data_IF_735161431308
#
_entry.id   IF_735161431308
#
_cell.length_a   1.000
_cell.length_b   1.000
_cell.length_c   1.000
_cell.angle_alpha   90.00
_cell.angle_beta   90.00
_cell.angle_gamma   90.00
#
_symmetry.space_group_name_H-M   'P 1'
#
loop_
_entity.id
_entity.type
_entity.pdbx_description
1 polymer ?
#
# COMPACT_ATOMS: atom_id res chain seq x y z
N UNK A 1 -7.33 1.36 16.11
CA UNK A 1 -6.50 0.55 16.98
C UNK A 1 -5.91 -0.68 15.39
N UNK A 2 -4.76 -0.41 15.23
CA UNK A 2 -4.57 -1.44 13.99
C UNK A 2 -4.74 -2.88 13.61
N UNK A 3 -5.28 -2.99 13.05
CA UNK A 3 -5.16 -4.37 12.65
C UNK A 3 -4.40 -5.58 12.02
N UNK A 4 -4.07 -6.78 13.57
CA UNK A 4 -3.26 -7.53 13.12
C UNK A 4 -3.08 -7.44 10.95
N UNK A 5 -1.82 -7.92 11.11
CA UNK A 5 -0.78 -8.17 9.96
C UNK A 5 -1.61 -9.56 10.05
N UNK A 6 -2.56 -10.15 8.74
CA UNK A 6 -2.86 -11.56 9.04
C UNK A 6 -1.63 -12.38 8.32
N UNK A 7 -1.61 -13.74 8.40
CA UNK A 7 -0.53 -14.64 7.95
C UNK A 7 -0.49 -14.50 6.53
N UNK A 8 -1.58 -14.11 5.86
CA UNK A 8 -2.06 -14.30 4.35
C UNK A 8 -1.12 -12.97 3.73
N UNK A 9 -1.46 -12.14 4.40
CA UNK A 9 -1.06 -10.66 4.37
C UNK A 9 1.05 -10.40 4.45
N UNK A 10 0.94 -11.10 5.48
CA UNK A 10 2.55 -11.24 5.69
C UNK A 10 3.83 -12.45 4.51
N UNK A 11 2.58 -13.40 4.01
CA UNK A 11 2.98 -14.20 2.98
C UNK A 11 3.04 -13.33 1.60
N UNK A 12 2.05 -12.62 1.15
CA UNK A 12 1.99 -11.17 -0.08
C UNK A 12 3.22 -10.68 -0.09
N UNK A 13 3.53 -9.74 1.33
CA UNK A 13 4.39 -8.86 1.32
C UNK A 13 6.08 -9.32 1.30
N UNK A 14 5.96 -10.91 1.42
CA UNK A 14 7.20 -11.55 0.96
C UNK A 14 7.34 -11.69 -0.09
N UNK A 15 6.12 -12.31 -0.59
CA UNK A 15 6.39 -12.61 -2.53
C UNK A 15 6.36 -11.24 -2.88
N UNK A 16 6.15 -9.83 -2.62
CA UNK A 16 6.10 -8.80 -3.50
C UNK A 16 7.39 -8.59 -3.02
N UNK A 17 8.55 -8.56 -1.76
CA UNK A 17 9.54 -8.03 -1.67
C UNK A 17 10.65 -8.94 -2.26
N UNK A 18 10.51 -9.98 -2.35
CA UNK A 18 11.91 -10.98 -2.96
C UNK A 18 11.16 -10.88 -4.45
N UNK A 19 10.21 -10.11 -5.06
CA UNK A 19 10.12 -9.65 -6.99
C UNK A 19 10.58 -8.47 -6.61
N UNK A 20 10.62 -7.48 -5.69
CA UNK A 20 10.92 -6.00 -5.66
C UNK A 20 10.84 -5.50 -4.40
N UNK A 21 12.24 -5.52 -3.94
CA UNK A 21 12.41 -5.27 -2.66
C UNK A 21 12.25 -3.50 -2.41
N UNK A 22 12.16 -2.92 -2.84
CA UNK A 22 11.82 -1.46 -2.85
C UNK A 22 10.09 -1.26 -2.73
N UNK A 23 9.69 -1.86 -3.64
CA UNK A 23 7.94 -2.01 -3.21
C UNK A 23 7.51 -2.75 -2.11
N UNK A 24 8.45 -4.05 -2.38
CA UNK A 24 7.73 -4.89 -0.70
C UNK A 24 7.84 -4.14 0.70
N UNK A 25 8.96 -3.41 0.78
CA UNK A 25 9.27 -2.17 2.11
C UNK A 25 7.98 -1.22 2.02
N UNK A 26 8.01 -0.39 0.88
CA UNK A 26 6.72 -0.07 0.75
C UNK A 26 5.49 -0.23 1.16
N UNK A 27 5.01 -1.50 1.15
CA UNK A 27 3.68 -1.97 1.30
C UNK A 27 3.88 -2.25 2.21
N UNK A 28 4.93 -3.01 2.93
CA UNK A 28 5.24 -3.02 4.55
C UNK A 28 4.83 -1.69 5.26
N UNK A 29 5.54 -1.12 5.00
CA UNK A 29 5.71 0.38 5.95
C UNK A 29 4.09 0.70 5.87
N UNK A 30 3.22 1.08 4.42
CA UNK A 30 1.81 1.36 4.30
C UNK A 30 1.06 0.70 5.43
N UNK A 31 1.33 -0.97 5.20
CA UNK A 31 0.49 -1.91 6.16
C UNK A 31 0.25 -1.52 7.77
N UNK A 32 1.93 -1.24 8.38
CA UNK A 32 2.12 -0.98 9.54
C UNK A 32 1.71 0.58 9.92
N UNK A 33 1.47 1.57 9.00
CA UNK A 33 0.83 2.96 9.81
C UNK A 33 -0.67 3.20 9.17
N UNK A 34 -1.40 2.15 8.75
CA UNK A 34 -2.46 2.37 7.71
C UNK A 34 -3.69 2.08 9.06
N UNK A 35 -4.72 2.77 9.58
CA UNK A 35 -5.31 2.95 10.61
C UNK A 35 -6.73 2.44 10.12
N UNK A 36 -6.76 0.97 10.14
CA UNK A 36 -7.69 0.47 10.01
C UNK A 36 -8.82 0.75 10.48
N UNK A 37 -9.32 1.66 11.53
CA UNK A 37 -10.27 2.22 12.33
C UNK A 37 -11.05 3.38 11.56
N UNK A 38 -10.20 3.10 10.51
CA UNK A 38 -10.96 4.40 9.92
C UNK A 38 -11.96 4.55 8.72
N UNK A 39 -11.77 2.79 8.34
CA UNK A 39 -12.66 2.54 7.25
C UNK A 39 -13.58 1.28 7.73
N UNK A 40 -14.94 1.42 6.63
CA UNK A 40 -15.73 0.17 7.43
C UNK A 40 -15.32 -1.32 6.88
N UNK A 41 -14.51 -1.26 6.25
CA UNK A 41 -14.02 -2.63 5.08
C UNK A 41 -12.29 -2.80 5.05
N UNK A 42 -11.34 -3.12 6.01
CA UNK A 42 -9.98 -2.86 5.78
C UNK A 42 -9.67 -3.81 5.12
N UNK A 43 -10.27 -4.81 5.41
CA UNK A 43 -9.56 -5.98 4.05
C UNK A 43 -9.60 -5.63 2.78
N UNK A 44 -11.23 -5.19 2.25
CA UNK A 44 -10.94 -4.58 0.82
C UNK A 44 -10.40 -3.54 0.65
N UNK A 45 -9.32 -2.29 1.47
CA UNK A 45 -8.31 -1.40 1.52
C UNK A 45 -7.03 -2.36 1.24
N UNK A 46 -6.72 -3.50 1.98
CA UNK A 46 -5.42 -4.61 1.77
C UNK A 46 -5.79 -4.89 0.35
N UNK A 47 -6.62 -5.28 0.19
CA UNK A 47 -6.82 -5.74 -1.16
C UNK A 47 -6.62 -4.86 -2.27
N UNK A 48 -7.00 -3.68 -2.42
CA UNK A 48 -6.82 -2.59 -3.15
C UNK A 48 -5.36 -2.57 -3.40
N UNK A 49 -4.75 -2.33 -1.96
CA UNK A 49 -2.95 -2.03 -2.18
C UNK A 49 -2.51 -3.49 -2.75
N UNK A 50 -2.58 -4.64 -2.24
CA UNK A 50 -1.72 -6.07 -2.53
C UNK A 50 -2.10 -5.80 -3.89
N UNK A 51 -3.12 -5.86 -4.80
CA UNK A 51 -3.73 -6.06 -6.24
C UNK A 51 -3.05 -4.89 -7.13
N UNK A 52 -2.67 -4.11 -6.73
CA UNK A 52 -1.83 -2.98 -7.45
C UNK A 52 -0.63 -2.70 -7.51
N UNK A 53 -0.10 -3.56 -5.91
CA UNK A 53 1.42 -3.58 -6.01
C UNK A 53 1.88 -5.09 -6.95
N UNK A 54 1.03 -5.78 -7.37
CA UNK A 54 1.13 -6.49 -8.37
C UNK A 54 1.19 -5.96 -9.65
N UNK A 55 0.13 -4.89 -10.18
CA UNK A 55 0.00 -4.46 -11.42
C UNK A 55 1.64 -4.00 -11.59
N UNK A 56 1.85 -3.51 -10.26
CA UNK A 56 3.43 -2.70 -10.78
C UNK A 56 4.57 -3.22 -10.97
N UNK A 57 4.51 -4.43 -10.25
CA UNK A 57 5.24 -5.67 -10.61
C UNK A 57 5.35 -6.29 -12.35
N UNK A 58 3.80 -6.30 -12.82
CA UNK A 58 3.58 -6.88 -14.01
C UNK A 58 3.98 -5.82 -14.95
N UNK A 59 4.52 -4.68 -15.06
CA UNK A 59 4.75 -3.30 -15.60
C UNK A 59 3.79 -3.02 -16.24
N UNK A 60 2.15 -2.74 -15.72
CA UNK A 60 0.97 -2.68 -16.23
C UNK A 60 1.17 -1.27 -15.99
N UNK A 61 0.89 -0.01 -17.48
CA UNK A 61 0.47 1.40 -17.65
C UNK A 61 -0.66 2.01 -16.61
N UNK A 62 -0.54 2.99 -15.99
CA UNK A 62 -1.34 3.68 -14.80
C UNK A 62 -1.19 2.99 -13.72
N UNK A 63 -0.32 2.12 -13.49
CA UNK A 63 -0.20 1.34 -11.83
C UNK A 63 0.32 1.89 -10.97
N UNK A 64 1.56 2.78 -11.09
CA UNK A 64 2.00 3.49 -10.25
C UNK A 64 1.11 4.73 -9.87
N UNK A 65 0.54 5.67 -10.79
CA UNK A 65 -0.32 6.59 -10.59
C UNK A 65 -1.76 6.42 -10.12
N UNK A 66 -2.29 5.01 -9.89
CA UNK A 66 -3.43 4.17 -9.30
C UNK A 66 -3.03 4.31 -8.09
N UNK A 67 -1.86 3.46 -7.69
CA UNK A 67 -1.58 3.48 -6.27
C UNK A 67 -1.25 4.74 -5.21
N UNK A 68 -0.61 5.81 -5.95
CA UNK A 68 -0.72 7.36 -5.47
C UNK A 68 -2.32 7.74 -5.18
N UNK A 69 -3.01 7.56 -6.00
CA UNK A 69 -4.47 7.67 -5.84
C UNK A 69 -5.17 7.20 -4.35
N UNK A 70 -4.80 5.83 -4.76
CA UNK A 70 -4.98 5.08 -3.47
C UNK A 70 -4.52 5.61 -2.16
N UNK A 71 -3.26 5.76 -1.90
CA UNK A 71 -2.81 6.45 -0.91
C UNK A 71 -3.03 7.80 -0.62
N UNK A 72 -3.56 8.31 -1.48
CA UNK A 72 -4.25 9.72 -1.19
C UNK A 72 -5.85 10.04 -0.52
N UNK A 73 -6.46 8.79 -1.12
CA UNK A 73 -7.78 8.43 -0.92
C UNK A 73 -7.52 8.00 0.53
N UNK A 74 -6.64 7.29 1.19
CA UNK A 74 -6.43 6.78 2.21
C UNK A 74 -6.02 7.68 3.01
N UNK A 75 -5.74 8.81 2.53
CA UNK A 75 -5.08 9.92 3.18
C UNK A 75 -6.25 11.25 3.83
N UNK A 76 -7.00 11.14 2.55
CA UNK A 76 -8.53 11.64 2.95
C UNK A 76 -9.56 11.01 3.86
N UNK A 77 -9.51 9.91 4.19
CA UNK A 77 -10.03 8.66 4.77
C UNK A 77 -9.56 9.48 6.61
N UNK A 78 -8.37 9.65 6.60
CA UNK A 78 -7.66 9.66 7.67
C UNK A 78 -7.15 8.33 8.01
N UNK A 79 -6.85 7.27 6.96
CA UNK A 79 -6.39 5.95 7.42
C UNK A 79 -4.71 6.47 7.58
N UNK A 80 -4.24 7.46 7.08
CA UNK A 80 -2.70 7.68 6.95
C UNK A 80 -2.72 9.34 7.15
N UNK A 81 -1.42 9.59 8.12
CA UNK A 81 -1.43 10.81 7.94
C UNK A 81 -1.31 11.80 6.74
N UNK A 82 -1.24 13.38 6.74
CA UNK A 82 -0.27 13.81 5.53
C UNK A 82 1.03 13.92 5.17
N UNK A 83 1.76 13.57 6.47
CA UNK A 83 3.33 13.26 6.02
C UNK A 83 3.46 11.80 5.38
N UNK A 84 2.92 10.87 6.52
CA UNK A 84 3.02 9.82 5.39
C UNK A 84 2.33 9.34 4.19
N UNK A 85 1.62 10.17 3.61
CA UNK A 85 0.93 9.80 2.22
C UNK A 85 1.78 10.67 0.86
N UNK A 86 2.41 11.75 1.76
CA UNK A 86 3.51 12.61 1.06
C UNK A 86 4.65 11.41 1.05
N UNK A 87 4.96 11.16 1.62
CA UNK A 87 6.32 10.26 1.84
C UNK A 87 6.17 8.79 0.72
N UNK A 88 5.09 8.44 0.95
CA UNK A 88 4.52 7.02 0.13
C UNK A 88 4.39 7.01 -1.41
N UNK A 89 3.49 8.68 -1.74
CA UNK A 89 4.05 8.63 -3.18
C UNK A 89 4.82 9.64 -3.78
N UNK A 90 5.61 9.78 -2.80
CA UNK A 90 7.23 10.21 -3.53
C UNK A 90 7.76 9.21 -3.63
N UNK A 91 7.57 8.16 -2.86
CA UNK A 91 8.38 6.59 -2.87
C UNK A 91 8.15 5.77 -4.28
N UNK A 92 6.63 5.66 -4.56
CA UNK A 92 5.94 5.09 -5.87
C UNK A 92 6.47 5.73 -7.07
N UNK A 93 6.51 7.32 -6.72
CA UNK A 93 7.03 8.27 -7.98
C UNK A 93 8.70 7.88 -8.31
N UNK A 94 9.28 7.19 -7.59
CA UNK A 94 11.04 7.16 -7.60
C UNK A 94 10.79 5.53 -8.52
N UNK A 95 9.69 4.62 -7.94
CA UNK A 95 9.44 3.00 -8.79
C UNK A 95 9.12 3.49 -10.08
N UNK A 96 8.78 4.46 -10.51
CA UNK A 96 7.90 4.64 -11.84
C UNK A 96 9.19 4.79 -13.12
#
# INVERSE_FOLDING_TARGET
MSLPITARQLNALRALHHVNPDLGDLASAVALAFDASKVDNPELARLILEKTCRRIVAGQAGSHEAMIRHLEQFGSLECLSPQQVREFCERIRKLA
#
